data_IF_940209037167
#
_entry.id   IF_940209037167
#
_cell.length_a   1.000
_cell.length_b   1.000
_cell.length_c   1.000
_cell.angle_alpha   90.00
_cell.angle_beta   90.00
_cell.angle_gamma   90.00
#
_symmetry.space_group_name_H-M   'P 1'
#
loop_
_entity.id
_entity.type
_entity.pdbx_description
1 polymer ?
#
# COMPACT_ATOMS: atom_id res chain seq x y z
N UNK A 1 -11.42 9.95 17.51
CA UNK A 1 -11.79 8.37 17.58
C UNK A 1 -12.73 7.91 16.08
N UNK A 2 -11.46 7.22 15.67
CA UNK A 2 -12.08 6.36 14.15
C UNK A 2 -11.20 4.87 14.46
N UNK A 3 -12.31 3.80 13.70
CA UNK A 3 -12.38 2.67 13.84
C UNK A 3 -11.00 2.04 12.37
N UNK A 4 -10.34 1.12 13.37
CA UNK A 4 -9.18 0.29 12.62
C UNK A 4 -9.69 -0.17 11.18
N UNK A 5 -10.94 0.11 10.63
CA UNK A 5 -11.24 -0.32 8.95
C UNK A 5 -11.64 0.93 8.71
N UNK A 6 -11.54 1.68 9.10
CA UNK A 6 -11.96 3.42 8.33
C UNK A 6 -10.12 3.39 8.44
N UNK A 7 -9.62 3.51 9.08
CA UNK A 7 -7.68 4.20 9.31
C UNK A 7 -6.87 3.16 8.19
N UNK A 8 -7.06 1.81 8.26
CA UNK A 8 -6.86 1.15 6.96
C UNK A 8 -6.87 1.15 5.22
N UNK A 9 -8.89 1.93 5.53
CA UNK A 9 -9.22 2.12 4.22
C UNK A 9 -9.03 3.34 3.55
N UNK A 10 -8.51 4.23 4.57
CA UNK A 10 -7.92 5.24 4.02
C UNK A 10 -6.62 5.58 3.67
N UNK A 11 -5.89 4.62 4.05
CA UNK A 11 -4.49 4.00 3.83
C UNK A 11 -4.43 3.36 2.39
N UNK A 12 -5.18 2.25 1.95
CA UNK A 12 -5.64 1.71 0.55
C UNK A 12 -5.98 2.90 -0.32
N UNK A 13 -7.01 3.79 -0.24
CA UNK A 13 -7.09 4.57 -1.03
C UNK A 13 -5.89 5.79 -1.41
N UNK A 14 -5.25 6.15 -0.23
CA UNK A 14 -3.94 6.98 -0.50
C UNK A 14 -3.18 6.00 -1.49
N UNK A 15 -2.86 4.83 -1.55
CA UNK A 15 -1.98 3.89 -2.10
C UNK A 15 -2.71 3.64 -3.50
N UNK A 16 -3.80 3.67 -3.70
CA UNK A 16 -4.42 3.69 -5.13
C UNK A 16 -4.21 5.43 -5.83
N UNK A 17 -4.27 6.28 -5.55
CA UNK A 17 -4.35 7.75 -5.55
C UNK A 17 -2.74 7.72 -5.96
N UNK A 18 -1.96 7.37 -5.41
CA UNK A 18 -0.31 7.58 -5.49
C UNK A 18 0.38 6.91 -6.53
N UNK A 19 -0.41 5.27 -6.70
CA UNK A 19 -0.19 4.88 -8.03
C UNK A 19 -0.70 5.66 -9.02
N UNK A 20 -2.18 6.49 -9.31
CA UNK A 20 -2.32 6.89 -10.32
C UNK A 20 -1.73 8.29 -10.87
N UNK A 21 -1.49 9.09 -9.57
CA UNK A 21 -0.73 10.13 -9.38
C UNK A 21 0.98 9.78 -10.76
N UNK A 22 1.85 8.83 -10.12
CA UNK A 22 2.66 8.06 -10.64
C UNK A 22 2.65 7.42 -12.10
N UNK A 23 0.83 6.80 -12.40
CA UNK A 23 0.95 6.84 -13.76
C UNK A 23 0.64 8.25 -14.46
N UNK A 24 0.41 9.29 -14.19
CA UNK A 24 0.14 11.03 -14.92
C UNK A 24 1.25 11.26 -14.61
N UNK A 25 2.31 11.35 -14.00
CA UNK A 25 3.57 12.13 -13.83
C UNK A 25 4.62 11.69 -14.85
N UNK A 26 4.27 9.92 -15.64
CA UNK A 26 5.22 9.64 -16.29
C UNK A 26 5.00 10.23 -18.06
N UNK A 27 4.08 10.79 -17.79
CA UNK A 27 3.43 11.63 -19.65
C UNK A 27 3.53 13.00 -19.26
N UNK A 28 3.46 13.00 -18.02
CA UNK A 28 3.56 14.77 -17.69
C UNK A 28 4.66 15.76 -17.99
N UNK A 29 4.62 17.03 -18.24
CA UNK A 29 6.04 17.47 -18.80
C UNK A 29 6.33 18.05 -17.05
N UNK A 30 5.20 18.24 -16.34
CA UNK A 30 5.46 18.73 -14.64
C UNK A 30 5.95 16.97 -13.88
N UNK A 31 6.24 16.55 -14.25
CA UNK A 31 6.76 15.19 -13.53
C UNK A 31 7.41 15.41 -12.05
N UNK A 32 7.94 16.42 -11.79
CA UNK A 32 8.75 16.72 -10.56
C UNK A 32 7.86 16.83 -9.75
N UNK A 33 6.77 17.89 -10.17
CA UNK A 33 5.66 18.36 -8.75
C UNK A 33 4.82 16.92 -8.43
N UNK A 34 4.32 15.93 -10.29
CA UNK A 34 3.69 14.77 -9.05
C UNK A 34 4.57 13.73 -8.57
N UNK A 35 5.66 13.71 -8.93
CA UNK A 35 6.65 12.77 -8.02
C UNK A 35 6.83 13.13 -6.64
N UNK A 36 7.05 13.89 -6.40
CA UNK A 36 7.05 15.24 -5.13
C UNK A 36 5.53 14.54 -4.28
N UNK A 37 4.16 14.90 -4.80
CA UNK A 37 3.33 14.47 -4.30
C UNK A 37 3.30 12.72 -3.97
N UNK A 38 3.75 12.50 -4.96
CA UNK A 38 3.51 11.33 -4.66
C UNK A 38 4.49 10.33 -3.43
N UNK A 39 5.70 11.23 -3.48
CA UNK A 39 7.16 10.95 -2.17
C UNK A 39 6.31 11.32 -0.55
N UNK A 40 5.64 12.89 -0.98
CA UNK A 40 4.62 13.05 0.56
C UNK A 40 3.50 11.92 0.89
N UNK A 41 3.17 11.64 -0.36
CA UNK A 41 1.73 10.22 0.03
C UNK A 41 2.12 9.37 0.36
N UNK A 42 3.66 8.55 0.31
CA UNK A 42 4.21 7.59 0.78
C UNK A 42 4.40 7.48 2.21
N UNK A 43 4.30 8.27 3.14
CA UNK A 43 4.23 8.82 4.43
C UNK A 43 3.04 8.13 5.40
N UNK A 44 2.14 9.08 4.40
CA UNK A 44 0.49 8.74 4.71
C UNK A 44 0.41 7.28 4.64
N UNK A 45 0.81 6.97 2.95
CA UNK A 45 0.10 5.57 2.98
C UNK A 45 1.14 4.18 3.78
N UNK A 46 1.69 4.88 4.31
CA UNK A 46 2.71 3.25 5.11
C UNK A 46 2.08 3.57 6.77
N UNK A 47 1.50 4.56 7.58
CA UNK A 47 1.47 5.02 8.83
C UNK A 47 0.18 4.47 8.82
N UNK A 48 -0.90 5.05 7.57
CA UNK A 48 -2.62 4.16 7.46
C UNK A 48 -2.87 2.87 7.57
N UNK A 49 -1.72 2.29 6.74
CA UNK A 49 -2.07 0.82 6.06
C UNK A 49 -0.83 -0.29 7.36
N UNK A 50 0.63 0.14 6.86
CA UNK A 50 1.54 -0.62 7.92
C UNK A 50 1.50 -0.48 9.64
N UNK A 51 1.39 1.09 10.18
CA UNK A 51 2.03 1.43 11.60
C UNK A 51 0.40 1.18 12.36
N UNK A 52 -0.54 1.17 11.07
CA UNK A 52 -2.37 0.93 11.47
C UNK A 52 -2.24 -0.69 12.24
N UNK A 53 -2.04 -1.25 11.20
CA UNK A 53 -1.89 -3.06 11.24
C UNK A 53 -0.97 -3.25 12.25
N UNK A 54 0.12 -2.77 12.60
CA UNK A 54 1.12 -2.82 13.62
C UNK A 54 0.79 -2.73 15.35
N UNK A 55 -0.16 -1.99 15.17
CA UNK A 55 -1.07 -1.24 16.54
C UNK A 55 -2.64 -2.40 16.81
N UNK A 56 -2.76 -2.93 15.51
CA UNK A 56 -3.86 -3.85 15.70
C UNK A 56 -3.38 -5.19 16.21
N UNK A 57 -2.30 -5.44 15.29
CA UNK A 57 -2.13 -6.91 15.95
C UNK A 57 -1.23 -7.05 17.30
N UNK A 58 -0.70 -6.01 17.92
CA UNK A 58 -0.28 -5.41 19.65
C UNK A 58 -1.29 -4.99 20.28
N UNK A 59 -3.07 -4.60 19.99
CA UNK A 59 -4.08 -4.81 20.66
C UNK A 59 -4.80 -6.13 20.57
N UNK A 60 -4.85 -6.39 19.73
CA UNK A 60 -5.27 -8.18 19.34
C UNK A 60 -4.71 -9.17 20.16
N UNK A 61 -3.16 -9.04 20.07
CA UNK A 61 -2.65 -10.55 20.46
C UNK A 61 -2.53 -10.13 22.29
N UNK A 62 -2.34 -11.23 23.12
CA UNK A 62 -2.41 -11.44 24.31
C UNK A 62 -0.72 -10.71 24.76
N UNK A 63 -0.66 -10.87 25.87
CA UNK A 63 0.67 -10.31 26.57
C UNK A 63 1.67 -10.94 26.61
N UNK A 64 1.14 -12.64 26.44
CA UNK A 64 2.51 -13.35 26.20
C UNK A 64 2.53 -14.00 24.97
N UNK A 65 2.12 -13.48 23.44
CA UNK A 65 2.91 -13.91 22.39
C UNK A 65 2.50 -12.63 21.74
N UNK A 66 2.55 -11.26 21.72
CA UNK A 66 2.69 -10.11 21.42
C UNK A 66 3.97 -10.35 20.08
N UNK A 67 5.00 -10.63 20.85
CA UNK A 67 6.22 -10.26 20.12
C UNK A 67 6.03 -11.96 18.67
N UNK A 68 5.43 -12.88 19.45
CA UNK A 68 5.39 -13.78 18.29
C UNK A 68 4.49 -12.78 17.33
N UNK A 69 3.47 -12.20 17.51
CA UNK A 69 2.45 -11.96 16.73
C UNK A 69 2.82 -11.03 16.02
N UNK A 70 3.90 -10.00 16.15
CA UNK A 70 4.23 -8.80 15.76
C UNK A 70 4.97 -9.46 14.39
N UNK A 71 6.18 -10.72 15.12
CA UNK A 71 6.97 -11.24 14.20
C UNK A 71 6.33 -12.10 12.91
N UNK A 72 5.27 -12.75 12.97
CA UNK A 72 4.39 -13.61 11.65
C UNK A 72 4.13 -12.59 11.29
N UNK A 73 3.53 -10.81 11.92
CA UNK A 73 2.71 -10.36 10.99
C UNK A 73 3.86 -9.70 10.12
N UNK A 74 4.85 -9.76 10.52
CA UNK A 74 6.30 -8.43 9.98
C UNK A 74 6.71 -9.38 8.62
N UNK A 75 6.65 -10.97 8.63
CA UNK A 75 7.10 -12.05 8.25
C UNK A 75 6.13 -12.25 6.51
N UNK A 76 4.56 -12.04 7.20
CA UNK A 76 3.81 -12.51 6.11
C UNK A 76 4.13 -10.96 5.36
N UNK A 77 4.29 -9.83 5.65
CA UNK A 77 3.96 -8.94 4.90
C UNK A 77 5.36 -8.68 4.25
N UNK A 78 6.57 -8.51 4.93
CA UNK A 78 7.92 -7.71 4.70
C UNK A 78 8.49 -8.69 4.02
N UNK A 79 8.27 -10.06 4.11
CA UNK A 79 8.81 -11.26 3.72
C UNK A 79 7.94 -12.21 2.52
N UNK A 80 6.91 -12.87 2.67
CA UNK A 80 6.06 -13.62 1.62
C UNK A 80 5.39 -12.50 0.74
N UNK A 81 4.89 -11.55 1.40
CA UNK A 81 4.21 -10.89 0.59
C UNK A 81 5.42 -9.86 -0.39
N UNK A 82 6.32 -9.07 0.01
CA UNK A 82 6.84 -8.77 -1.14
C UNK A 82 7.71 -9.42 -1.73
N UNK A 83 7.95 -10.80 -1.49
CA UNK A 83 8.43 -11.57 -2.39
C UNK A 83 7.42 -12.04 -3.41
N UNK A 84 5.91 -12.33 -3.48
CA UNK A 84 5.29 -12.49 -4.14
C UNK A 84 5.24 -11.02 -4.53
N UNK A 85 4.65 -10.16 -4.38
CA UNK A 85 4.36 -8.83 -5.01
C UNK A 85 5.69 -8.58 -6.23
N UNK A 86 7.24 -8.74 -5.61
CA UNK A 86 8.22 -8.39 -6.22
C UNK A 86 8.35 -9.51 -7.42
N UNK A 87 7.97 -10.43 -7.66
CA UNK A 87 8.06 -11.89 -9.05
C UNK A 87 6.44 -11.44 -9.58
N UNK A 88 5.60 -10.91 -9.30
CA UNK A 88 4.26 -10.29 -9.88
C UNK A 88 4.52 -8.91 -10.65
N UNK A 89 4.96 -8.00 -10.06
CA UNK A 89 5.67 -7.00 -10.48
C UNK A 89 6.78 -6.73 -12.02
N UNK A 90 7.88 -8.36 -11.06
CA UNK A 90 8.32 -7.68 -12.32
C UNK A 90 8.23 -8.14 -13.50
N UNK A 91 7.39 -9.51 -13.41
CA UNK A 91 6.44 -10.49 -14.71
C UNK A 91 5.90 -9.38 -15.32
N UNK A 92 5.79 -8.41 -14.63
CA UNK A 92 4.55 -7.27 -15.30
C UNK A 92 5.23 -6.13 -16.39
N UNK A 93 6.55 -5.52 -15.17
CA UNK A 93 7.41 -4.70 -15.87
C UNK A 93 7.34 -5.53 -16.77
N UNK A 94 8.81 -6.69 -17.31
CA UNK A 94 9.53 -6.98 -18.34
C UNK A 94 8.36 -7.03 -19.28
N UNK A 95 7.26 -6.84 -19.44
CA UNK A 95 6.41 -7.41 -20.64
C UNK A 95 5.87 -5.80 -21.13
N UNK A 96 5.49 -4.89 -19.87
CA UNK A 96 4.99 -3.76 -20.05
C UNK A 96 5.93 -2.76 -20.48
N UNK A 97 6.77 -2.29 -19.42
CA UNK A 97 8.10 -1.43 -19.91
C UNK A 97 9.15 -2.47 -20.23
N UNK A 98 9.05 -2.14 -22.31
CA UNK A 98 10.43 -2.76 -23.04
C UNK A 98 11.03 -1.27 -23.67
N UNK A 99 11.07 0.14 -23.55
CA UNK A 99 11.71 1.22 -23.41
C UNK A 99 12.24 1.23 -22.56
N UNK A 100 13.43 1.70 -22.89
CA UNK A 100 14.55 1.90 -21.96
C UNK A 100 14.66 3.51 -21.78
N UNK A 101 14.15 4.64 -22.41
CA UNK A 101 14.70 5.84 -22.30
C UNK A 101 13.33 6.80 -22.82
N UNK A 102 13.05 8.18 -21.86
CA UNK A 102 12.52 8.69 -21.80
C UNK A 102 12.45 9.71 -23.50
N UNK A 103 11.20 10.19 -24.00
CA UNK A 103 10.02 10.14 -23.69
C UNK A 103 9.16 8.59 -23.77
N UNK A 104 9.79 7.65 -24.55
CA UNK A 104 9.72 6.71 -25.47
C UNK A 104 8.88 5.67 -24.35
N UNK A 105 9.44 5.31 -23.45
CA UNK A 105 8.68 4.80 -22.15
C UNK A 105 7.66 5.24 -21.41
N UNK A 106 7.31 6.52 -21.51
CA UNK A 106 6.87 7.54 -20.69
C UNK A 106 5.25 6.19 -20.18
N UNK A 107 4.77 6.58 -21.66
CA UNK A 107 3.26 5.98 -22.17
C UNK A 107 3.64 3.98 -21.49
N UNK A 108 4.09 3.66 -21.46
CA UNK A 108 4.63 2.06 -20.84
C UNK A 108 4.70 2.22 -19.39
N UNK A 109 4.98 3.30 -18.91
CA UNK A 109 5.53 3.47 -17.13
C UNK A 109 3.89 3.72 -16.36
N UNK A 110 3.12 4.67 -18.00
CA UNK A 110 2.20 5.66 -17.43
C UNK A 110 1.09 3.88 -16.99
N UNK A 111 1.29 2.95 -18.33
CA UNK A 111 0.72 1.72 -18.05
C UNK A 111 0.77 0.93 -16.85
N UNK A 112 2.11 0.72 -16.33
CA UNK A 112 2.50 0.09 -15.23
C UNK A 112 2.04 0.52 -13.84
N UNK A 113 1.85 1.62 -14.12
CA UNK A 113 1.54 2.00 -12.60
C UNK A 113 0.21 2.08 -12.41
N UNK A 114 -0.86 1.54 -13.61
CA UNK A 114 -2.54 1.00 -13.37
C UNK A 114 -2.26 -0.36 -12.36
N UNK A 115 -1.19 -0.92 -12.78
CA UNK A 115 -1.31 -2.52 -12.46
C UNK A 115 -1.49 -2.41 -11.01
N UNK A 116 -0.77 -2.10 -9.84
CA UNK A 116 -0.43 -1.88 -8.62
C UNK A 116 -2.04 -1.41 -8.15
N UNK A 117 -2.11 0.09 -8.41
CA UNK A 117 -3.33 0.47 -8.44
C UNK A 117 -4.97 -0.38 -8.36
N UNK A 118 -4.91 -1.10 -9.28
CA UNK A 118 -5.58 -2.29 -9.60
C UNK A 118 -5.87 -3.38 -8.42
N UNK A 119 -4.69 -3.79 -8.11
CA UNK A 119 -4.44 -4.65 -7.28
C UNK A 119 -4.45 -4.43 -5.83
N UNK A 120 -4.06 -2.69 -5.73
CA UNK A 120 -4.70 -2.29 -4.45
C UNK A 120 -6.09 -1.89 -4.11
N UNK A 121 -6.76 -1.36 -5.21
CA UNK A 121 -8.44 -1.17 -4.95
C UNK A 121 -9.21 -2.54 -4.50
N UNK A 122 -8.74 -3.75 -5.74
CA UNK A 122 -9.26 -5.31 -5.31
C UNK A 122 -9.17 -5.44 -4.20
N UNK A 123 -8.05 -5.65 -3.22
CA UNK A 123 -7.49 -5.81 -1.95
C UNK A 123 -8.28 -4.84 -1.14
N UNK A 124 -8.47 -3.60 -1.30
CA UNK A 124 -9.35 -2.26 -0.48
C UNK A 124 -10.83 -2.87 -0.60
N UNK A 125 -11.33 -3.29 -1.80
CA UNK A 125 -12.75 -3.81 -1.80
C UNK A 125 -13.04 -4.82 -0.81
N UNK A 126 -12.14 -5.98 -1.16
CA UNK A 126 -12.15 -7.05 -0.31
C UNK A 126 -11.88 -7.27 0.83
N UNK A 127 -10.82 -6.02 1.42
CA UNK A 127 -11.01 -6.27 3.01
C UNK A 127 -11.93 -4.98 3.58
N UNK A 128 -12.78 -4.24 2.83
CA UNK A 128 -13.71 -3.79 3.51
C UNK A 128 -15.06 -4.70 3.01
N UNK A 129 -15.50 -5.67 2.32
CA UNK A 129 -16.51 -6.48 2.37
C UNK A 129 -16.17 -7.90 3.43
N UNK A 130 -14.99 -7.88 3.79
CA UNK A 130 -14.76 -9.18 4.78
C UNK A 130 -14.01 -8.79 6.29
N UNK A 131 -13.46 -7.49 6.38
CA UNK A 131 -13.12 -6.96 7.47
C UNK A 131 -14.28 -6.69 8.44
N UNK A 132 -14.73 -7.28 9.34
CA UNK A 132 -15.60 -6.78 10.39
C UNK A 132 -15.73 -6.57 11.43
N UNK A 133 -14.45 -6.37 12.17
CA UNK A 133 -13.91 -5.81 13.57
C UNK A 133 -14.64 -4.60 13.53
N UNK A 134 -15.44 -4.37 14.66
CA UNK A 134 -16.10 -3.20 15.34
C UNK A 134 -14.88 -2.53 16.48
N UNK A 135 -14.25 -3.20 17.20
CA UNK A 135 -13.58 -2.96 18.31
C UNK A 135 -12.99 -1.30 18.25
N UNK A 136 -13.59 -0.49 18.80
CA UNK A 136 -13.55 0.89 19.21
C UNK A 136 -11.82 0.88 19.44
N UNK A 137 -10.76 1.68 18.47
CA UNK A 137 -9.56 1.74 18.81
C UNK A 137 -9.16 2.43 19.98
N UNK A 138 -8.70 1.87 21.25
CA UNK A 138 -8.34 2.88 22.30
C UNK A 138 -7.25 2.47 22.28
N UNK A 139 -6.25 3.39 22.21
CA UNK A 139 -4.62 3.63 23.10
C UNK A 139 -4.96 3.18 24.33
N UNK A 140 -4.79 1.73 25.08
CA UNK A 140 -4.70 2.23 26.72
C UNK A 140 -3.44 3.14 26.54
N UNK A 141 -4.19 4.15 27.38
CA UNK A 141 -2.71 5.28 28.04
C UNK A 141 -2.33 4.15 28.97
N UNK A 142 -0.82 3.75 28.55
CA UNK A 142 -0.31 3.37 29.80
C UNK A 142 0.38 4.54 30.67
#
# INVERSE_FOLDING_TARGET
>A
KYGFKAVITLGIIGWVIRMFIFSHASTSEDYFIYILIGLLLQGVCWDFFFTAGDVYVNAKADSSIKAQAQGLRFIVSNGFGVFMASSLIGAINNRVVTESSMPEAGSQWAEFWIYPAIIALVVGIIFWIFFKDTDVFVAENK
#
